data_IF_603316554337
#
_entry.id   IF_603316554337
#
_cell.length_a   1.000
_cell.length_b   1.000
_cell.length_c   1.000
_cell.angle_alpha   90.00
_cell.angle_beta   90.00
_cell.angle_gamma   90.00
#
_symmetry.space_group_name_H-M   'P 1'
#
loop_
_entity.id
_entity.type
_entity.pdbx_description
1 polymer ?
#
# COMPACT_ATOMS: atom_id res chain seq x y z
N UNK A 1 32.53 -28.01 -15.44
CA UNK A 1 33.51 -27.07 -14.93
C UNK A 1 32.30 -25.84 -14.63
N UNK A 2 31.48 -25.94 -14.14
CA UNK A 2 31.13 -25.13 -12.71
C UNK A 2 30.88 -23.53 -13.31
N UNK A 3 29.64 -23.32 -13.12
CA UNK A 3 28.90 -21.95 -13.26
C UNK A 3 28.12 -21.99 -12.16
N UNK A 4 28.15 -21.85 -11.48
CA UNK A 4 26.92 -21.72 -9.64
C UNK A 4 25.93 -21.46 -9.85
N UNK A 5 24.69 -22.12 -9.95
CA UNK A 5 23.53 -22.13 -9.46
C UNK A 5 23.65 -21.57 -8.08
N UNK A 6 23.85 -20.63 -7.50
CA UNK A 6 23.51 -20.27 -6.25
C UNK A 6 22.46 -20.08 -5.92
N UNK A 7 21.71 -21.01 -5.54
CA UNK A 7 20.65 -21.39 -5.00
C UNK A 7 20.77 -20.71 -3.36
N UNK A 8 20.10 -19.98 -2.98
CA UNK A 8 19.78 -19.08 -1.73
C UNK A 8 18.29 -18.95 -1.80
N UNK A 9 17.82 -20.05 -0.99
CA UNK A 9 16.47 -19.83 -0.59
C UNK A 9 16.69 -19.25 0.94
N UNK A 10 17.04 -18.63 1.18
CA UNK A 10 16.76 -17.90 2.72
C UNK A 10 16.58 -16.54 2.42
N UNK A 11 15.36 -15.77 3.03
CA UNK A 11 15.01 -14.66 3.63
C UNK A 11 15.86 -13.68 3.53
N UNK A 12 16.08 -12.69 2.72
CA UNK A 12 16.88 -11.65 2.78
C UNK A 12 17.04 -10.89 3.99
N UNK A 13 18.50 -11.07 4.90
CA UNK A 13 18.56 -10.37 6.05
C UNK A 13 18.62 -8.90 5.61
N UNK A 14 17.86 -8.05 6.10
CA UNK A 14 17.54 -6.70 6.35
C UNK A 14 17.36 -5.97 7.37
N UNK A 15 18.12 -4.35 7.48
CA UNK A 15 18.22 -3.77 8.82
C UNK A 15 17.21 -2.77 7.93
N UNK A 16 16.34 -2.50 8.94
CA UNK A 16 14.96 -1.67 8.85
C UNK A 16 16.00 0.01 9.73
N UNK A 17 15.82 1.10 8.58
CA UNK A 17 16.13 2.16 8.99
C UNK A 17 15.05 3.58 9.41
N UNK A 18 14.56 3.97 9.93
CA UNK A 18 14.09 4.93 9.86
C UNK A 18 14.35 6.52 10.46
N UNK A 19 13.62 7.70 10.55
CA UNK A 19 14.66 9.13 10.71
C UNK A 19 13.30 9.79 10.88
N UNK A 20 13.41 9.98 12.06
CA UNK A 20 12.70 11.03 13.01
C UNK A 20 13.04 12.66 12.77
N UNK A 21 11.86 12.74 12.12
CA UNK A 21 11.80 14.34 11.29
C UNK A 21 11.26 15.40 11.98
N UNK A 22 10.78 15.22 13.09
CA UNK A 22 10.02 15.95 14.27
C UNK A 22 8.27 16.20 13.56
N UNK A 23 8.25 14.96 12.66
CA UNK A 23 6.57 15.01 12.17
C UNK A 23 6.09 14.30 12.90
N UNK A 24 4.60 14.46 13.18
CA UNK A 24 3.68 13.77 13.91
C UNK A 24 3.49 12.48 13.48
N UNK A 25 3.71 11.70 14.37
CA UNK A 25 3.40 9.97 14.04
C UNK A 25 4.12 9.36 13.63
N UNK A 26 5.91 9.76 13.66
CA UNK A 26 6.56 8.84 13.57
C UNK A 26 6.58 7.41 14.36
N UNK A 27 6.51 6.20 13.31
CA UNK A 27 6.72 5.20 13.98
C UNK A 27 7.91 4.51 14.33
N UNK A 28 8.28 5.03 15.72
CA UNK A 28 9.36 4.95 16.30
C UNK A 28 10.14 3.40 16.11
N UNK A 29 9.33 2.75 16.62
CA UNK A 29 9.72 0.65 16.72
C UNK A 29 9.75 0.68 15.30
N UNK A 30 9.07 1.31 13.91
CA UNK A 30 9.23 0.84 12.60
C UNK A 30 8.51 -0.63 11.88
N UNK A 31 7.28 -0.68 13.39
CA UNK A 31 6.62 -2.12 13.54
C UNK A 31 6.07 -1.84 11.89
N UNK A 32 5.43 -1.25 11.01
CA UNK A 32 4.46 -0.95 10.18
C UNK A 32 5.84 -1.64 8.98
N UNK A 33 6.87 -0.75 8.88
CA UNK A 33 8.15 -1.04 7.86
C UNK A 33 8.52 -2.59 8.33
N UNK A 34 8.55 -3.55 9.64
CA UNK A 34 8.71 -4.59 9.38
C UNK A 34 7.61 -5.45 9.16
N UNK A 35 6.49 -5.36 9.27
CA UNK A 35 5.32 -6.22 8.66
C UNK A 35 5.36 -5.97 7.25
N UNK A 36 5.72 -4.72 6.41
CA UNK A 36 6.00 -4.65 4.93
C UNK A 36 7.32 -5.59 4.79
N UNK A 37 8.36 -5.54 5.46
CA UNK A 37 9.84 -6.43 5.00
C UNK A 37 9.54 -7.88 5.01
N UNK A 38 8.42 -7.93 6.62
CA UNK A 38 7.95 -9.80 6.28
C UNK A 38 7.15 -9.83 5.19
N UNK A 39 6.08 -9.06 4.63
CA UNK A 39 4.99 -9.63 3.50
C UNK A 39 6.06 -9.65 2.18
N UNK A 40 6.68 -8.71 2.27
CA UNK A 40 7.45 -8.91 0.94
C UNK A 40 8.84 -10.38 0.78
N UNK A 41 8.35 -11.07 2.07
CA UNK A 41 9.26 -11.91 1.52
C UNK A 41 11.08 -11.75 2.93
N UNK A 42 10.87 -10.68 3.00
CA UNK A 42 13.03 -10.08 3.72
C UNK A 42 12.59 -10.87 5.35
N UNK A 43 13.86 -10.74 5.82
CA UNK A 43 13.85 -11.11 7.21
C UNK A 43 14.43 -10.15 7.69
N UNK A 44 13.77 -8.97 8.52
CA UNK A 44 13.93 -7.75 9.44
C UNK A 44 15.35 -8.34 10.14
N UNK A 45 16.44 -8.08 10.57
CA UNK A 45 17.40 -8.48 11.71
C UNK A 45 17.78 -7.34 12.58
N UNK A 46 17.53 -6.46 12.12
CA UNK A 46 17.55 -4.99 13.00
C UNK A 46 16.85 -3.82 12.56
N UNK A 47 16.48 -3.22 13.52
CA UNK A 47 16.09 -1.54 13.35
C UNK A 47 16.82 -0.28 14.10
N UNK A 48 17.18 0.56 13.00
CA UNK A 48 18.05 1.86 13.35
C UNK A 48 17.25 3.22 13.59
N UNK A 49 17.16 3.71 14.36
CA UNK A 49 15.99 4.77 14.04
C UNK A 49 17.61 6.24 14.50
N UNK A 50 17.03 7.19 13.89
CA UNK A 50 17.75 8.48 14.01
C UNK A 50 16.93 9.67 14.02
N UNK A 51 17.04 10.85 15.01
CA UNK A 51 16.64 11.77 15.22
C UNK A 51 17.07 12.93 14.39
N UNK A 52 16.30 13.88 13.48
CA UNK A 52 17.08 14.53 12.57
C UNK A 52 16.17 15.65 12.38
N UNK A 53 16.56 16.96 12.61
CA UNK A 53 15.45 18.35 11.60
C UNK A 53 15.25 18.09 10.40
N UNK A 54 16.37 17.57 9.45
CA UNK A 54 15.89 17.67 8.01
C UNK A 54 16.26 16.28 7.57
N UNK A 55 16.34 15.89 6.45
CA UNK A 55 17.24 14.82 5.70
C UNK A 55 18.55 15.43 5.44
N UNK A 56 19.34 14.85 5.74
CA UNK A 56 20.92 15.20 4.80
C UNK A 56 20.49 15.25 3.28
N UNK A 57 21.20 15.88 2.59
CA UNK A 57 21.38 16.29 0.84
C UNK A 57 21.78 15.01 0.35
N UNK A 58 22.94 14.40 1.26
CA UNK A 58 23.43 13.50 0.52
C UNK A 58 23.51 12.37 0.81
N UNK A 59 23.15 11.87 2.30
CA UNK A 59 22.98 10.34 2.84
C UNK A 59 21.51 10.09 3.32
N UNK A 60 20.84 11.62 3.07
CA UNK A 60 19.26 11.40 4.39
C UNK A 60 19.75 11.59 5.71
N UNK A 61 20.46 10.73 6.09
CA UNK A 61 21.06 10.35 7.81
C UNK A 61 22.62 10.70 7.43
N UNK A 62 22.94 10.98 8.90
CA UNK A 62 24.23 11.43 8.92
C UNK A 62 25.57 11.03 8.75
N UNK A 63 26.66 11.04 7.87
CA UNK A 63 27.76 9.97 8.35
C UNK A 63 28.13 9.44 9.51
N UNK A 64 28.44 9.64 10.38
CA UNK A 64 28.59 8.68 11.71
C UNK A 64 27.00 7.76 11.52
N UNK A 65 25.74 7.92 11.28
CA UNK A 65 24.85 6.95 11.52
C UNK A 65 25.19 6.22 10.23
N UNK A 66 25.42 6.28 9.29
CA UNK A 66 25.76 5.46 8.25
C UNK A 66 27.20 4.36 8.46
N UNK A 67 27.89 4.79 8.76
CA UNK A 67 28.97 4.15 9.72
C UNK A 67 28.55 3.23 10.51
N UNK A 68 27.84 3.55 11.47
CA UNK A 68 27.13 2.72 12.28
C UNK A 68 26.31 1.64 11.67
N UNK A 69 25.24 1.98 10.69
CA UNK A 69 24.81 1.12 10.00
C UNK A 69 25.63 0.07 9.18
N UNK A 70 26.59 0.39 8.56
CA UNK A 70 27.69 0.09 7.91
C UNK A 70 28.18 -1.81 8.63
N UNK A 71 28.64 -0.96 9.74
CA UNK A 71 29.09 -2.17 11.14
C UNK A 71 28.17 -3.18 11.09
N UNK A 72 26.79 -2.41 11.53
CA UNK A 72 26.03 -3.67 12.19
C UNK A 72 25.40 -4.14 10.93
N UNK A 73 25.37 -4.20 9.75
CA UNK A 73 25.03 -4.68 8.50
C UNK A 73 25.98 -5.93 8.30
N UNK A 74 27.34 -5.31 8.57
CA UNK A 74 29.13 -6.64 8.48
C UNK A 74 28.68 -7.30 9.32
N UNK A 75 28.04 -6.59 10.81
CA UNK A 75 27.90 -7.77 11.80
C UNK A 75 27.15 -8.96 11.80
N UNK A 76 26.02 -8.22 11.39
CA UNK A 76 24.05 -9.24 11.42
C UNK A 76 24.22 -9.91 9.86
N UNK A 77 25.19 -10.08 9.33
CA UNK A 77 24.94 -10.36 7.71
C UNK A 77 23.91 -9.76 7.34
N UNK A 78 23.31 -8.92 7.00
CA UNK A 78 22.50 -8.10 6.61
C UNK A 78 23.10 -7.93 4.95
N UNK A 79 21.75 -8.09 3.69
CA UNK A 79 22.44 -7.56 2.70
C UNK A 79 21.61 -6.96 2.13
N UNK A 80 20.51 -6.21 2.36
CA UNK A 80 19.87 -4.95 2.21
C UNK A 80 19.84 -4.14 3.32
N UNK A 81 19.57 -2.66 2.83
CA UNK A 81 19.35 -1.84 3.86
C UNK A 81 18.00 -1.08 3.23
N UNK A 82 17.15 -1.24 4.46
CA UNK A 82 15.48 -0.77 3.75
C UNK A 82 15.65 0.66 4.75
N UNK A 83 14.61 1.54 4.01
CA UNK A 83 14.42 3.22 4.93
C UNK A 83 12.95 3.25 4.92
N UNK A 84 12.46 3.65 6.16
CA UNK A 84 10.76 4.04 6.22
C UNK A 84 10.46 5.26 4.97
N UNK A 85 11.56 5.93 4.92
CA UNK A 85 11.32 7.18 4.33
C UNK A 85 11.44 7.03 2.69
N UNK A 86 10.64 7.61 1.46
CA UNK A 86 11.46 7.88 0.22
C UNK A 86 12.72 8.90 0.29
N UNK A 87 13.38 7.82 -0.36
CA UNK A 87 14.75 8.47 -0.83
C UNK A 87 15.08 9.30 -1.98
N UNK A 88 15.57 10.22 -2.20
CA UNK A 88 15.70 10.55 -3.66
C UNK A 88 17.10 9.67 -4.60
N UNK A 89 16.84 9.98 -5.61
CA UNK A 89 17.79 9.20 -6.79
C UNK A 89 19.23 9.42 -6.08
N UNK A 90 19.40 10.54 -5.38
CA UNK A 90 20.74 10.91 -5.06
C UNK A 90 21.39 10.57 -3.67
N UNK A 91 20.17 10.30 -3.40
CA UNK A 91 20.71 9.69 -1.57
C UNK A 91 20.47 8.30 -1.60
N UNK A 92 20.00 7.62 -2.24
CA UNK A 92 19.48 6.15 -2.38
C UNK A 92 21.05 5.72 -2.88
N UNK A 93 21.58 6.30 -3.75
CA UNK A 93 23.18 6.22 -4.38
C UNK A 93 24.09 6.57 -3.49
N UNK A 94 23.94 7.02 -3.18
CA UNK A 94 25.10 7.76 -1.98
C UNK A 94 25.04 6.69 -0.47
N UNK A 95 24.19 6.48 -0.36
CA UNK A 95 23.96 5.63 0.16
C UNK A 95 24.55 3.83 0.16
N UNK A 96 23.93 3.57 -1.13
CA UNK A 96 24.59 2.03 -1.72
C UNK A 96 25.95 2.03 -1.79
N UNK A 97 26.51 3.47 -1.95
CA UNK A 97 27.83 3.35 -1.94
C UNK A 97 28.53 3.32 -0.62
N UNK A 98 28.38 3.82 0.08
CA UNK A 98 29.02 4.32 1.33
C UNK A 98 28.63 2.71 2.60
N UNK A 99 27.52 1.84 2.55
CA UNK A 99 26.91 1.24 2.91
C UNK A 99 27.44 0.04 2.06
N UNK A 100 27.92 -0.09 0.91
CA UNK A 100 28.14 -0.97 -0.10
C UNK A 100 27.43 -2.02 0.36
N UNK A 101 25.86 -2.08 -0.06
CA UNK A 101 24.92 -2.75 0.41
C UNK A 101 23.76 -2.38 -0.64
N UNK A 102 22.73 -2.53 -1.21
CA UNK A 102 21.75 -2.48 -1.84
C UNK A 102 21.09 -1.59 -0.84
N UNK A 103 20.32 -0.72 -0.96
CA UNK A 103 19.45 0.16 -0.19
C UNK A 103 17.87 1.06 -1.00
N UNK A 104 16.96 0.35 -0.03
CA UNK A 104 15.85 0.43 -0.93
C UNK A 104 14.66 1.48 0.19
N UNK A 105 14.00 1.85 -0.62
CA UNK A 105 12.95 2.61 0.25
C UNK A 105 11.76 2.14 -0.04
N UNK A 106 11.20 2.33 1.47
CA UNK A 106 9.55 2.29 1.25
C UNK A 106 8.64 2.13 0.00
N UNK A 107 9.00 2.86 -0.85
CA UNK A 107 8.17 3.38 -1.66
C UNK A 107 8.51 2.14 -2.98
N UNK A 108 10.00 1.47 -2.91
CA UNK A 108 9.99 0.05 -3.58
C UNK A 108 9.85 -0.98 -2.86
N UNK A 109 9.64 -1.02 -1.88
CA UNK A 109 9.13 -1.91 -0.88
C UNK A 109 7.52 -2.57 -0.90
N UNK A 110 6.92 -1.38 -1.08
CA UNK A 110 5.42 -1.61 -1.22
C UNK A 110 5.10 -2.08 -2.93
N UNK A 111 6.19 -1.27 -3.87
CA UNK A 111 5.65 -1.73 -5.36
C UNK A 111 6.24 -3.23 -5.67
N UNK A 112 6.71 -3.34 -5.02
CA UNK A 112 7.79 -4.97 -5.10
C UNK A 112 6.30 -6.23 -4.31
N UNK A 113 5.95 -5.74 -3.11
CA UNK A 113 4.80 -6.46 -2.60
C UNK A 113 2.89 -6.58 -3.52
N UNK A 114 3.38 -5.50 -4.22
CA UNK A 114 1.99 -4.86 -5.07
C UNK A 114 2.40 -5.96 -6.40
N UNK A 115 3.40 -6.09 -7.14
CA UNK A 115 3.93 -6.99 -7.64
C UNK A 115 3.71 -8.62 -7.58
N UNK A 116 3.82 -8.97 -6.17
CA UNK A 116 3.38 -10.21 -5.86
C UNK A 116 1.82 -10.36 -5.51
N UNK A 117 1.42 -9.54 -5.48
CA UNK A 117 -0.14 -9.29 -5.36
C UNK A 117 -1.05 -9.69 -6.43
N UNK A 118 -1.05 -8.71 -7.28
CA UNK A 118 -0.92 -7.98 -8.59
C UNK A 118 -1.49 -9.69 -9.23
N UNK A 119 -2.68 -10.04 -9.44
CA UNK A 119 -3.38 -11.65 -10.27
C UNK A 119 -4.32 -11.07 -11.68
N UNK A 120 -4.91 -9.81 -11.73
CA UNK A 120 -5.19 -9.43 -12.90
C UNK A 120 -4.65 -8.59 -13.53
N UNK A 121 -4.81 -8.77 -14.86
CA UNK A 121 -4.25 -8.16 -15.87
C UNK A 121 -4.16 -6.61 -15.94
N UNK A 122 -4.92 -5.83 -15.33
CA UNK A 122 -5.03 -4.60 -14.91
C UNK A 122 -4.12 -4.18 -14.01
N UNK A 123 -4.37 -4.69 -12.94
CA UNK A 123 -3.72 -4.70 -11.63
C UNK A 123 -1.99 -5.00 -11.81
N UNK A 124 -1.69 -6.22 -12.65
CA UNK A 124 -0.51 -5.96 -13.11
C UNK A 124 0.74 -4.83 -14.14
N UNK A 125 -0.34 -4.51 -14.79
CA UNK A 125 -0.18 -3.16 -15.96
C UNK A 125 0.28 -2.21 -14.94
N UNK A 126 -1.01 -1.83 -13.72
CA UNK A 126 -0.56 -0.81 -13.18
C UNK A 126 0.73 -0.67 -12.08
N UNK A 127 1.07 -2.05 -11.44
CA UNK A 127 2.18 -2.39 -10.99
C UNK A 127 3.70 -2.13 -12.00
N UNK A 128 3.08 -2.38 -12.41
CA UNK A 128 4.55 -2.11 -13.50
C UNK A 128 4.79 -0.97 -14.37
N UNK A 129 3.47 -0.12 -14.72
CA UNK A 129 3.89 1.03 -14.65
C UNK A 129 4.70 1.79 -13.86
N UNK A 130 4.04 2.12 -12.52
CA UNK A 130 4.29 2.41 -11.37
C UNK A 130 6.15 2.12 -10.95
N UNK A 131 6.44 1.26 -11.15
CA UNK A 131 7.60 0.09 -11.10
C UNK A 131 8.75 0.49 -11.99
N UNK A 132 8.00 0.99 -13.50
CA UNK A 132 9.05 1.96 -14.31
C UNK A 132 9.00 3.59 -13.88
N UNK A 133 7.87 3.46 -14.03
CA UNK A 133 8.44 5.11 -13.44
C UNK A 133 9.06 5.39 -12.59
N UNK A 134 9.29 4.74 -11.17
CA UNK A 134 10.16 4.67 -10.27
C UNK A 134 11.66 4.62 -10.55
N UNK A 135 11.59 3.27 -11.38
CA UNK A 135 12.99 2.99 -11.61
C UNK A 135 13.56 3.88 -13.07
N UNK A 136 12.81 5.16 -13.54
CA UNK A 136 13.21 5.71 -14.76
C UNK A 136 14.25 7.04 -14.06
N UNK A 137 13.92 7.43 -13.13
CA UNK A 137 13.93 8.58 -11.69
C UNK A 137 15.88 7.99 -11.62
N UNK A 138 16.19 6.41 -11.57
CA UNK A 138 16.89 5.95 -10.59
C UNK A 138 18.35 5.33 -11.56
N UNK A 139 17.86 4.85 -13.16
CA UNK A 139 18.27 4.32 -13.80
C UNK A 139 19.70 4.97 -14.15
N UNK A 140 19.71 6.23 -14.71
CA UNK A 140 20.57 6.98 -14.68
C UNK A 140 22.39 7.41 -14.35
N UNK A 141 22.36 6.64 -13.02
CA UNK A 141 23.31 6.70 -12.09
C UNK A 141 23.73 5.09 -11.28
N UNK A 142 22.83 4.03 -11.72
CA UNK A 142 23.45 3.00 -11.01
C UNK A 142 24.73 2.27 -11.98
N UNK A 143 24.73 2.99 -13.22
CA UNK A 143 25.99 2.32 -14.07
C UNK A 143 27.48 3.26 -13.65
N UNK A 144 27.36 3.92 -12.74
CA UNK A 144 28.35 4.98 -12.69
C UNK A 144 29.57 4.17 -12.36
N UNK A 145 29.51 2.51 -11.79
CA UNK A 145 29.90 2.10 -11.09
C UNK A 145 30.50 1.17 -12.21
N UNK A 146 30.47 0.72 -13.19
CA UNK A 146 31.03 0.13 -14.60
C UNK A 146 32.04 1.16 -15.40
N UNK A 147 31.68 2.60 -15.03
CA UNK A 147 32.64 3.76 -15.78
C UNK A 147 33.97 3.38 -15.27
N UNK A 148 34.06 3.05 -14.21
CA UNK A 148 35.44 3.40 -13.21
C UNK A 148 36.59 2.24 -13.75
N UNK A 149 35.54 0.99 -13.85
CA UNK A 149 36.73 -0.09 -14.75
C UNK A 149 36.91 -0.20 -15.92
N UNK A 150 36.64 0.36 -16.54
CA UNK A 150 37.15 0.87 -18.31
C UNK A 150 37.80 1.70 -18.13
N UNK A 151 38.72 2.07 -18.04
CA UNK A 151 39.94 3.08 -18.07
C UNK A 151 39.86 4.03 -19.42
N UNK A 152 40.13 5.19 -19.05
CA UNK A 152 40.64 5.82 -19.98
C UNK A 152 40.63 6.18 -20.86
N UNK A 153 39.80 6.88 -22.01
CA UNK A 153 39.78 7.63 -23.04
C UNK A 153 39.31 8.76 -23.71
N UNK A 154 39.50 9.85 -23.64
CA UNK A 154 38.82 11.50 -24.10
C UNK A 154 38.11 11.24 -25.10
N UNK A 155 36.88 10.94 -24.89
CA UNK A 155 36.07 11.22 -26.13
C UNK A 155 34.58 11.61 -25.20
N UNK A 156 34.09 12.75 -25.51
CA UNK A 156 33.29 13.40 -24.71
C UNK A 156 32.39 12.78 -25.36
N UNK A 157 31.53 11.51 -24.55
CA UNK A 157 30.18 10.65 -24.97
C UNK A 157 30.86 9.03 -25.39
N UNK A 158 30.89 8.65 -23.72
CA UNK A 158 31.38 7.22 -24.11
C UNK A 158 30.98 6.23 -23.75
N UNK A 159 30.76 4.79 -23.71
CA UNK A 159 30.06 3.77 -23.96
C UNK A 159 28.66 3.62 -22.87
N UNK A 160 28.76 4.29 -21.63
CA UNK A 160 28.40 4.23 -20.36
C UNK A 160 27.61 5.30 -20.90
N UNK A 161 27.30 6.65 -21.67
CA UNK A 161 26.65 7.42 -21.52
C UNK A 161 25.40 7.25 -22.66
N UNK A 162 25.81 6.55 -23.50
CA UNK A 162 25.03 6.45 -24.76
C UNK A 162 24.37 5.22 -24.42
N UNK A 163 24.60 4.15 -23.08
CA UNK A 163 23.98 2.98 -23.04
C UNK A 163 22.83 3.16 -21.96
N UNK A 164 23.31 4.14 -21.32
CA UNK A 164 22.33 5.05 -20.32
C UNK A 164 21.17 5.78 -20.61
N UNK A 165 21.46 6.43 -22.33
CA UNK A 165 20.44 6.89 -22.71
C UNK A 165 19.88 5.89 -23.52
N UNK A 166 20.11 5.28 -23.90
CA UNK A 166 19.60 3.97 -24.87
C UNK A 166 18.25 3.12 -23.49
N UNK A 167 18.97 2.90 -22.37
CA UNK A 167 18.17 1.92 -21.39
C UNK A 167 16.91 3.59 -20.71
N UNK A 168 17.34 4.58 -20.86
CA UNK A 168 16.47 5.59 -20.61
C UNK A 168 15.53 5.66 -21.41
N UNK A 169 15.82 5.31 -22.68
CA UNK A 169 14.86 5.54 -24.11
C UNK A 169 13.89 4.34 -23.61
N UNK A 170 14.47 3.35 -24.04
CA UNK A 170 13.82 1.89 -23.88
C UNK A 170 12.61 1.96 -22.39
N UNK A 171 13.05 2.52 -21.14
CA UNK A 171 11.76 2.56 -19.98
C UNK A 171 11.30 3.72 -20.34
N UNK A 172 11.39 4.86 -21.09
CA UNK A 172 10.51 5.63 -21.48
C UNK A 172 9.40 4.99 -22.23
N UNK A 173 10.04 4.11 -23.83
CA UNK A 173 9.21 3.99 -24.44
C UNK A 173 7.96 2.57 -23.84
N UNK A 174 8.56 2.18 -23.08
CA UNK A 174 8.27 0.66 -22.02
C UNK A 174 6.98 1.85 -21.29
N UNK A 175 6.91 2.66 -20.68
CA UNK A 175 6.05 3.76 -19.75
C UNK A 175 4.77 4.13 -20.90
N UNK A 176 5.28 4.55 -21.81
CA UNK A 176 5.00 5.17 -23.39
C UNK A 176 3.55 3.65 -23.19
N UNK A 177 3.94 2.87 -23.72
CA UNK A 177 3.16 1.79 -23.88
C UNK A 177 2.12 1.38 -23.12
N UNK A 178 2.77 0.98 -21.87
CA UNK A 178 1.78 0.26 -20.55
C UNK A 178 0.65 1.34 -20.17
N UNK A 179 1.15 2.20 -20.51
CA UNK A 179 0.23 4.04 -20.35
C UNK A 179 -0.83 3.71 -21.09
N UNK A 180 -0.85 3.55 -22.29
CA UNK A 180 -1.63 3.20 -23.50
C UNK A 180 -2.80 2.27 -23.54
N UNK A 181 -1.94 1.09 -22.86
CA UNK A 181 -2.60 0.04 -22.38
C UNK A 181 -3.41 0.00 -21.51
N UNK A 182 -2.95 0.87 -20.32
CA UNK A 182 -4.24 1.14 -19.28
C UNK A 182 -5.39 2.08 -19.76
N UNK A 183 -5.04 3.02 -21.09
CA UNK A 183 -6.15 3.62 -21.01
C UNK A 183 -7.03 3.26 -22.00
N UNK A 184 -6.86 1.93 -22.49
CA UNK A 184 -7.94 1.21 -23.28
C UNK A 184 -8.54 0.14 -22.06
N UNK A 185 -8.03 -0.23 -21.44
CA UNK A 185 -9.00 -0.61 -20.17
C UNK A 185 -9.50 0.25 -19.54
N UNK A 186 -8.96 1.16 -19.34
CA UNK A 186 -10.07 2.26 -18.66
C UNK A 186 -11.04 3.14 -19.33
N UNK A 187 -11.05 2.59 -20.63
CA UNK A 187 -12.28 2.62 -21.55
C UNK A 187 -13.21 1.77 -21.59
N UNK A 188 -12.79 0.43 -21.69
CA UNK A 188 -13.65 -0.94 -21.33
C UNK A 188 -14.43 -0.60 -20.15
N UNK A 189 -13.75 -0.52 -18.95
CA UNK A 189 -14.35 -0.23 -17.57
C UNK A 189 -15.41 0.77 -17.72
N UNK A 190 -15.57 1.96 -18.55
CA UNK A 190 -16.10 2.95 -18.41
C UNK A 190 -17.51 2.64 -19.24
N UNK A 191 -17.46 1.79 -20.15
CA UNK A 191 -18.81 0.93 -20.56
C UNK A 191 -19.81 0.06 -19.53
N UNK A 192 -18.51 -0.76 -18.92
CA UNK A 192 -19.32 -1.86 -17.99
C UNK A 192 -19.86 -0.99 -16.98
N UNK A 193 -19.23 0.28 -16.27
CA UNK A 193 -19.70 0.92 -15.21
C UNK A 193 -21.26 1.86 -15.88
N UNK A 194 -21.45 2.23 -17.17
CA UNK A 194 -22.70 3.07 -17.53
C UNK A 194 -23.57 1.57 -17.60
N UNK A 195 -23.23 0.44 -18.18
CA UNK A 195 -24.39 -0.64 -17.77
C UNK A 195 -24.57 -1.09 -16.65
N UNK A 196 -23.87 -0.65 -15.55
CA UNK A 196 -23.94 -1.45 -14.19
C UNK A 196 -24.95 0.29 -13.80
N UNK A 197 -24.73 1.24 -14.21
CA UNK A 197 -25.28 2.64 -13.74
C UNK A 197 -26.74 2.27 -14.08
N UNK A 198 -27.23 2.17 -14.96
CA UNK A 198 -28.37 1.48 -16.02
C UNK A 198 -29.13 0.48 -15.46
N UNK A 199 -28.81 -0.40 -14.29
CA UNK A 199 -29.59 -1.15 -13.92
C UNK A 199 -29.93 -0.86 -12.26
N UNK A 200 -29.16 0.46 -11.66
CA UNK A 200 -29.48 0.95 -10.76
C UNK A 200 -29.10 0.13 -8.97
N UNK A 201 -28.36 -0.78 -9.33
CA UNK A 201 -27.57 -1.56 -8.17
C UNK A 201 -27.17 -0.28 -7.40
N UNK A 202 -26.86 -0.49 -6.14
CA UNK A 202 -26.34 0.45 -5.04
C UNK A 202 -25.08 -0.46 -4.76
N UNK A 203 -24.15 0.43 -4.61
CA UNK A 203 -22.52 0.00 -4.80
C UNK A 203 -21.87 0.43 -3.38
N UNK A 204 -21.49 -0.35 -2.46
CA UNK A 204 -20.82 0.02 -1.44
C UNK A 204 -19.30 -0.68 -1.93
N UNK A 205 -18.88 0.40 -1.23
CA UNK A 205 -17.20 -0.14 -1.25
C UNK A 205 -16.32 0.04 -0.06
N UNK A 206 -15.55 -1.43 0.68
CA UNK A 206 -15.06 -1.03 1.80
C UNK A 206 -13.76 -0.64 1.77
N UNK A 207 -13.64 0.35 2.54
CA UNK A 207 -12.21 1.04 2.32
C UNK A 207 -11.92 1.16 3.86
N UNK A 208 -10.21 1.27 4.31
CA UNK A 208 -9.66 2.06 5.07
C UNK A 208 -8.42 1.09 5.23
N UNK A 209 -7.32 1.21 6.25
CA UNK A 209 -6.06 0.74 6.78
C UNK A 209 -6.14 -0.40 6.25
N UNK A 210 -4.32 -0.71 6.05
CA UNK A 210 -4.07 -1.68 5.96
C UNK A 210 -4.47 -2.83 6.63
N UNK A 211 -4.67 -4.30 7.27
CA UNK A 211 -4.56 -4.87 7.60
C UNK A 211 -5.93 -4.87 8.92
N UNK A 212 -6.77 -3.50 8.72
CA UNK A 212 -8.20 -3.32 9.54
C UNK A 212 -8.90 -4.32 9.46
N UNK A 213 -9.03 -5.60 8.57
CA UNK A 213 -10.05 -6.59 8.62
C UNK A 213 -10.68 -6.47 7.22
N UNK A 214 -10.96 -5.93 6.25
CA UNK A 214 -11.64 -5.38 5.18
C UNK A 214 -11.84 -6.55 4.43
N UNK A 215 -11.20 -7.47 3.80
CA UNK A 215 -11.18 -8.38 3.20
C UNK A 215 -11.78 -10.01 4.06
N UNK A 216 -11.28 -9.95 5.65
CA UNK A 216 -12.51 -11.01 6.12
C UNK A 216 -14.08 -10.18 6.43
N UNK A 217 -14.32 -9.02 7.07
CA UNK A 217 -15.45 -8.57 7.06
C UNK A 217 -16.43 -8.81 5.56
N UNK A 218 -15.59 -8.20 4.12
CA UNK A 218 -15.85 -9.10 3.10
C UNK A 218 -16.27 -10.14 3.26
N UNK A 219 -15.74 -11.27 3.70
CA UNK A 219 -16.10 -12.31 3.30
C UNK A 219 -17.13 -12.98 4.50
N UNK A 220 -17.37 -12.42 5.64
CA UNK A 220 -18.79 -12.30 6.21
C UNK A 220 -19.58 -11.80 5.94
N UNK A 221 -19.34 -10.93 5.10
CA UNK A 221 -20.86 -10.21 4.64
C UNK A 221 -21.47 -11.02 3.09
N UNK A 222 -20.09 -11.88 2.62
CA UNK A 222 -20.62 -12.36 1.01
C UNK A 222 -20.60 -13.81 1.46
N UNK A 223 -20.87 -13.78 2.68
CA UNK A 223 -20.25 -15.97 3.00
C UNK A 223 -19.58 -16.34 2.27
N UNK A 224 -18.48 -15.62 1.32
CA UNK A 224 -17.50 -15.90 0.50
C UNK A 224 -15.92 -16.53 0.60
N UNK A 225 -14.87 -17.05 0.06
CA UNK A 225 -13.64 -17.49 0.30
C UNK A 225 -12.56 -16.60 -0.19
N UNK A 226 -13.07 -15.50 -0.08
CA UNK A 226 -11.83 -14.68 -0.40
C UNK A 226 -11.01 -14.67 0.21
N UNK A 227 -9.39 -14.64 -0.14
CA UNK A 227 -8.42 -14.43 0.69
C UNK A 227 -8.29 -13.51 1.56
N UNK A 228 -8.14 -13.83 2.91
CA UNK A 228 -7.40 -12.54 3.66
C UNK A 228 -6.35 -13.49 4.74
N UNK A 229 -5.74 -12.55 4.83
CA UNK A 229 -3.93 -12.84 6.22
C UNK A 229 -3.79 -11.55 6.35
N UNK A 230 -3.09 -11.93 7.84
CA UNK A 230 -2.38 -11.08 8.60
C UNK A 230 -1.43 -10.45 8.10
N UNK A 231 -1.47 -9.24 6.69
CA UNK A 231 -0.32 -9.34 5.74
C UNK A 231 -0.82 -8.26 5.37
N UNK A 232 0.58 -7.20 5.52
CA UNK A 232 0.21 -5.75 4.47
C UNK A 232 -0.49 -6.15 3.48
N UNK A 233 -1.57 -5.81 2.53
CA UNK A 233 -1.57 -5.60 0.88
C UNK A 233 -2.70 -6.82 0.70
N UNK A 234 -2.75 -7.61 1.48
CA UNK A 234 -3.83 -9.03 1.23
C UNK A 234 -4.61 -9.05 -0.19
N UNK A 235 -5.06 -7.85 -0.17
CA UNK A 235 -5.78 -7.61 -1.53
C UNK A 235 -5.65 -6.43 -2.15
N UNK A 236 -5.33 -6.35 -3.64
CA UNK A 236 -4.88 -5.54 -4.34
C UNK A 236 -5.70 -5.21 -5.65
N UNK A 237 -6.55 -6.42 -6.07
CA UNK A 237 -7.40 -6.52 -7.02
C UNK A 237 -8.89 -6.59 -6.39
N UNK A 238 -9.62 -5.19 -7.07
CA UNK A 238 -11.10 -4.88 -6.36
C UNK A 238 -11.84 -6.53 -6.37
N UNK A 239 -12.44 -6.73 -5.63
CA UNK A 239 -13.44 -8.35 -5.36
C UNK A 239 -14.73 -7.32 -4.92
N UNK A 240 -15.55 -7.85 -6.60
CA UNK A 240 -16.88 -7.22 -6.11
C UNK A 240 -17.94 -8.74 -6.46
N UNK A 241 -19.11 -8.39 -5.37
CA UNK A 241 -20.11 -9.51 -5.03
C UNK A 241 -21.28 -8.89 -4.82
N UNK A 242 -22.35 -9.93 -5.44
CA UNK A 242 -23.72 -9.30 -4.64
C UNK A 242 -23.89 -9.80 -3.43
N UNK A 243 -24.86 -9.16 -2.53
CA UNK A 243 -24.98 -9.02 -1.49
C UNK A 243 -26.81 -8.76 -1.55
N UNK A 244 -27.25 -9.82 -1.18
CA UNK A 244 -28.75 -9.93 -0.64
C UNK A 244 -28.97 -9.16 0.39
N UNK A 245 -29.41 -7.93 1.13
CA UNK A 245 -30.15 -7.45 2.04
C UNK A 245 -31.60 -7.58 2.58
N UNK A 246 -31.75 -8.69 3.38
CA UNK A 246 -33.40 -8.61 3.45
C UNK A 246 -33.93 -7.35 4.49
N UNK A 247 -35.06 -6.71 3.86
CA UNK A 247 -35.85 -5.61 4.88
C UNK A 247 -36.13 -5.98 6.30
N UNK A 248 -35.51 -5.27 7.02
CA UNK A 248 -35.23 -4.83 8.31
C UNK A 248 -37.22 -5.03 8.75
N UNK A 249 -38.04 -4.85 7.66
CA UNK A 249 -39.40 -4.85 8.14
C UNK A 249 -39.80 -6.31 7.13
N UNK A 250 -40.33 -7.31 8.02
CA UNK A 250 -41.01 -8.66 7.33
C UNK A 250 -42.49 -8.23 6.76
N UNK A 251 -43.09 -6.68 7.67
CA UNK A 251 -44.14 -6.58 7.48
C UNK A 251 -44.73 -5.70 6.34
N UNK A 252 -43.63 -5.58 5.44
CA UNK A 252 -44.74 -4.43 4.09
C UNK A 252 -44.23 -4.80 2.93
N UNK A 253 -44.08 -6.63 2.74
CA UNK A 253 -44.04 -7.14 1.55
C UNK A 253 -43.03 -7.27 0.64
N UNK A 254 -42.10 -6.26 0.87
CA UNK A 254 -40.84 -5.84 -0.25
C UNK A 254 -39.91 -6.92 -0.22
N UNK A 255 -39.73 -7.03 -1.60
CA UNK A 255 -38.35 -7.97 -2.10
C UNK A 255 -37.14 -7.57 -1.78
N UNK A 256 -36.41 -8.66 -0.97
CA UNK A 256 -34.88 -7.94 -0.27
C UNK A 256 -34.59 -7.39 -1.45
N UNK A 257 -33.17 -6.04 -0.86
CA UNK A 257 -32.57 -5.60 -2.12
C UNK A 257 -31.06 -6.37 -2.72
N UNK A 258 -30.65 -5.81 -4.01
CA UNK A 258 -29.03 -6.62 -4.23
C UNK A 258 -28.46 -5.13 -4.10
N UNK A 259 -27.61 -5.28 -3.46
CA UNK A 259 -26.47 -4.58 -3.90
C UNK A 259 -24.70 -5.09 -4.32
N UNK A 260 -24.08 -4.20 -4.80
CA UNK A 260 -22.79 -4.61 -5.15
C UNK A 260 -21.49 -4.30 -3.89
N UNK A 261 -21.60 -5.19 -3.54
CA UNK A 261 -20.14 -4.88 -2.00
C UNK A 261 -19.21 -5.64 -2.62
N UNK A 262 -17.72 -4.30 -2.62
CA UNK A 262 -16.61 -4.21 -3.40
C UNK A 262 -15.67 -4.17 -2.22
N UNK A 263 -14.18 -5.33 -2.33
CA UNK A 263 -13.09 -5.12 -1.47
C UNK A 263 -12.54 -3.89 -2.26
N UNK A 264 -11.81 -3.35 -1.71
CA UNK A 264 -10.67 -2.40 -2.35
C UNK A 264 -9.19 -2.63 -1.77
N UNK A 265 -8.18 -2.13 -2.55
CA UNK A 265 -6.70 -2.13 -2.02
C UNK A 265 -6.96 -1.24 -0.55
N UNK A 266 -5.95 -2.15 0.47
CA UNK A 266 -5.69 -1.17 1.98
C UNK A 266 -4.63 -0.06 1.72
N UNK A 267 -5.03 1.10 2.25
CA UNK A 267 -4.50 2.28 2.72
C UNK A 267 -3.05 2.09 3.67
N UNK A 268 -1.89 2.92 3.14
CA UNK A 268 -1.13 2.91 4.35
C UNK A 268 -0.23 4.16 4.62
N UNK A 269 0.09 4.66 5.41
CA UNK A 269 0.45 6.07 5.92
C UNK A 269 1.69 6.47 4.92
N UNK A 270 1.96 7.35 4.46
CA UNK A 270 2.59 8.24 3.94
C UNK A 270 2.67 7.31 2.26
N UNK A 271 1.74 7.24 1.88
CA UNK A 271 0.87 7.13 0.21
C UNK A 271 1.92 7.58 -0.64
N UNK A 272 3.40 7.06 -1.38
CA UNK A 272 3.64 8.21 -2.33
C UNK A 272 2.96 8.52 -3.34
N UNK A 273 2.79 9.84 -4.03
CA UNK A 273 2.23 10.41 -4.75
C UNK A 273 2.13 9.78 -6.04
N UNK A 274 2.97 9.14 -6.36
CA UNK A 274 3.33 8.32 -7.79
C UNK A 274 2.88 6.98 -7.73
N UNK A 275 2.31 6.60 -6.76
CA UNK A 275 1.62 5.41 -6.33
C UNK A 275 0.22 5.36 -6.27
N UNK A 276 -0.41 6.48 -5.89
CA UNK A 276 -1.74 7.27 -6.03
C UNK A 276 -2.43 6.92 -7.85
N UNK A 277 -1.11 7.99 -7.87
CA UNK A 277 -1.77 7.80 -9.75
C UNK A 277 -1.64 6.23 -10.59
N UNK A 278 -0.68 5.54 -9.96
CA UNK A 278 -0.85 4.01 -11.36
C UNK A 278 -2.11 3.82 -10.17
N UNK A 279 -2.32 3.87 -8.79
CA UNK A 279 -3.66 2.99 -8.19
C UNK A 279 -5.13 3.68 -8.44
N UNK A 280 -5.11 4.79 -9.06
CA UNK A 280 -6.18 5.55 -9.26
C UNK A 280 -7.72 5.36 -9.79
N UNK A 281 -7.08 3.72 -10.74
CA UNK A 281 -8.17 3.65 -11.54
C UNK A 281 -8.56 1.88 -10.53
N UNK A 282 -7.96 1.30 -9.41
CA UNK A 282 -8.21 0.56 -8.37
C UNK A 282 -9.13 1.44 -6.97
N UNK A 283 -8.49 2.62 -7.19
CA UNK A 283 -9.55 3.46 -5.68
C UNK A 283 -10.52 4.35 -6.43
N UNK A 284 -10.83 4.54 -7.81
CA UNK A 284 -11.60 5.16 -8.59
C UNK A 284 -13.47 3.66 -7.95
N UNK A 285 -13.13 2.89 -7.94
CA UNK A 285 -14.55 2.12 -7.33
C UNK A 285 -14.75 2.17 -5.79
N UNK A 286 -14.05 3.30 -4.96
CA UNK A 286 -14.33 3.84 -4.03
C UNK A 286 -15.10 5.27 -4.06
N UNK A 287 -14.47 5.79 -4.94
CA UNK A 287 -15.05 7.53 -5.61
C UNK A 287 -16.66 7.13 -6.34
N UNK A 288 -16.85 5.65 -7.16
CA UNK A 288 -18.19 5.89 -7.85
C UNK A 288 -18.79 4.94 -6.57
N UNK A 289 -18.66 4.77 -5.45
CA UNK A 289 -19.81 4.13 -4.54
C UNK A 289 -20.60 5.08 -4.13
N UNK A 290 -21.80 4.36 -3.89
CA UNK A 290 -23.08 5.03 -3.30
C UNK A 290 -22.85 5.19 -2.05
N UNK A 291 -22.18 4.25 -1.20
CA UNK A 291 -21.75 4.20 0.13
C UNK A 291 -20.11 3.59 0.16
N UNK A 292 -19.54 3.98 1.75
CA UNK A 292 -18.14 3.90 2.08
C UNK A 292 -18.66 3.07 3.32
N UNK A 293 -18.02 1.65 3.34
CA UNK A 293 -17.39 1.12 4.74
C UNK A 293 -16.35 1.78 4.74
N UNK A 294 -16.47 2.40 5.99
CA UNK A 294 -14.93 2.81 6.30
C UNK A 294 -14.37 1.95 7.49
N UNK A 295 -13.64 0.12 7.15
CA UNK A 295 -13.48 -0.28 8.45
C UNK A 295 -12.26 0.18 8.86
N UNK A 296 -12.44 0.00 10.07
CA UNK A 296 -11.48 0.25 11.30
C UNK A 296 -10.63 -0.61 12.17
N UNK A 297 -9.36 -0.78 12.28
CA UNK A 297 -9.22 -1.72 13.56
C UNK A 297 -9.22 -1.05 15.06
N UNK A 298 -10.31 -1.62 15.69
CA UNK A 298 -11.06 -1.08 17.10
C UNK A 298 -9.71 -1.52 17.92
N UNK A 299 -8.81 -2.38 18.01
CA UNK A 299 -8.33 -3.06 18.90
C UNK A 299 -6.73 -2.66 18.20
N UNK A 300 -6.27 -1.33 17.75
CA UNK A 300 -5.40 -0.91 17.56
C UNK A 300 -5.38 0.71 17.99
N UNK A 301 -4.37 0.88 19.03
CA UNK A 301 -4.56 2.30 19.71
C UNK A 301 -4.26 3.28 18.63
N UNK A 302 -3.58 3.53 17.61
CA UNK A 302 -3.57 4.42 16.88
C UNK A 302 -4.45 4.26 15.71
N UNK A 303 -6.05 3.69 16.07
CA UNK A 303 -6.95 3.77 14.91
C UNK A 303 -6.93 5.05 14.23
N UNK A 304 -7.60 6.46 15.65
CA UNK A 304 -8.02 7.71 15.31
C UNK A 304 -6.84 8.27 13.87
N UNK A 305 -5.61 8.23 13.84
CA UNK A 305 -4.77 8.42 12.98
C UNK A 305 -4.79 7.57 11.94
N UNK A 306 -5.53 6.28 12.02
CA UNK A 306 -5.68 5.43 10.86
C UNK A 306 -6.58 5.83 9.79
N UNK A 307 -7.49 6.47 10.49
CA UNK A 307 -8.68 7.24 10.27
C UNK A 307 -8.63 8.60 9.20
N UNK A 308 -7.58 9.37 10.16
CA UNK A 308 -7.48 10.36 9.94
C UNK A 308 -6.27 10.43 8.29
N UNK A 309 -5.55 9.74 8.37
CA UNK A 309 -4.63 9.18 6.75
C UNK A 309 -5.66 8.73 6.04
N UNK A 310 -6.96 7.80 5.70
CA UNK A 310 -7.77 7.31 5.13
C UNK A 310 -8.65 8.45 4.76
N UNK A 311 -8.73 9.33 5.34
CA UNK A 311 -9.66 10.52 5.20
C UNK A 311 -9.08 11.59 4.02
N UNK A 312 -7.92 11.69 4.47
CA UNK A 312 -6.46 12.01 3.61
C UNK A 312 -6.70 12.08 2.13
N UNK A 313 -6.42 10.58 2.11
CA UNK A 313 -6.30 9.89 0.74
C UNK A 313 -7.65 9.94 0.19
N UNK A 314 -8.81 9.54 1.00
CA UNK A 314 -10.49 9.82 0.30
C UNK A 314 -10.14 11.44 -0.13
N UNK A 315 -10.08 12.53 0.31
CA UNK A 315 -10.25 13.70 -0.35
C UNK A 315 -9.52 13.51 -1.50
N UNK A 316 -8.32 13.31 -1.52
CA UNK A 316 -7.02 13.27 -2.06
C UNK A 316 -7.25 12.73 -3.93
N UNK A 317 -8.30 11.53 -3.27
CA UNK A 317 -9.02 10.93 -4.58
C UNK A 317 -10.46 11.72 -5.01
N UNK A 318 -10.92 12.26 -4.33
CA UNK A 318 -11.79 12.86 -4.81
C UNK A 318 -13.46 11.99 -4.32
N UNK A 319 -13.14 11.13 -3.52
CA UNK A 319 -13.74 10.23 -2.80
C UNK A 319 -14.39 11.01 -1.49
N UNK A 320 -14.05 12.25 -1.05
CA UNK A 320 -14.28 12.73 0.23
C UNK A 320 -15.66 13.23 0.84
N UNK A 321 -16.67 13.84 -0.35
CA UNK A 321 -17.94 13.45 0.29
C UNK A 321 -18.84 12.47 -0.17
N UNK A 322 -18.07 11.14 -0.40
CA UNK A 322 -19.33 10.10 -0.41
C UNK A 322 -19.94 9.79 1.23
N UNK A 323 -21.10 9.28 1.38
CA UNK A 323 -21.84 8.80 2.60
C UNK A 323 -20.49 7.59 3.28
N UNK A 324 -20.29 7.74 4.17
CA UNK A 324 -19.56 6.73 5.16
C UNK A 324 -20.33 6.26 6.48
N UNK A 325 -20.22 5.21 6.73
CA UNK A 325 -20.56 4.46 7.66
C UNK A 325 -19.41 3.80 8.63
N UNK A 326 -18.55 4.19 9.63
CA UNK A 326 -17.76 3.65 10.17
C UNK A 326 -18.11 2.17 11.01
N UNK A 327 -17.04 1.14 10.40
CA UNK A 327 -17.00 -0.16 10.48
C UNK A 327 -15.58 -0.12 11.99
N UNK A 328 -15.90 -0.21 13.20
CA UNK A 328 -15.08 -0.57 13.87
C UNK A 328 -14.98 -1.78 14.04
N UNK A 329 -13.92 -2.57 13.84
CA UNK A 329 -13.83 -4.04 13.30
C UNK A 329 -12.91 -4.34 14.38
N UNK A 330 -12.75 -6.06 14.40
CA UNK A 330 -11.93 -6.52 15.53
C UNK A 330 -11.95 -6.65 16.71
N UNK A 331 -13.56 -6.06 17.11
CA UNK A 331 -14.05 -6.48 18.77
C UNK A 331 -13.48 -7.18 19.48
N UNK A 332 -12.93 -8.46 18.92
CA UNK A 332 -13.25 -10.16 19.42
C UNK A 332 -11.66 -9.77 20.13
N UNK A 333 -10.67 -9.13 19.75
CA UNK A 333 -9.51 -8.13 20.24
C UNK A 333 -9.45 -7.63 21.41
N UNK A 334 -10.25 -6.89 21.95
CA UNK A 334 -10.59 -5.98 22.84
C UNK A 334 -10.85 -6.41 24.05
N UNK A 335 -9.97 -6.10 25.12
CA UNK A 335 -10.28 -6.17 26.48
C UNK A 335 -12.04 -5.87 26.98
N UNK A 336 -12.31 -6.86 28.09
CA UNK A 336 -13.36 -6.92 28.28
C UNK A 336 -14.09 -5.38 28.85
N UNK A 337 -13.23 -4.52 28.90
CA UNK A 337 -13.48 -3.04 29.79
C UNK A 337 -13.24 -1.55 28.64
N UNK A 338 -12.45 -2.41 27.62
CA UNK A 338 -13.20 -1.56 26.18
C UNK A 338 -14.01 -2.32 25.02
N UNK A 339 -14.55 -3.29 25.26
CA UNK A 339 -16.02 -3.64 24.22
C UNK A 339 -16.94 -2.53 25.14
N UNK A 340 -17.75 -2.38 24.01
CA UNK A 340 -18.73 -0.80 23.85
C UNK A 340 -19.62 -1.40 24.42
N UNK A 341 -20.54 -1.27 25.12
CA UNK A 341 -21.85 -1.34 25.42
C UNK A 341 -22.84 -1.68 24.54
N UNK A 342 -22.76 -0.35 23.98
CA UNK A 342 -23.46 -0.56 22.78
C UNK A 342 -22.80 -0.77 21.53
N UNK A 343 -23.52 -2.00 20.65
CA UNK A 343 -22.98 -2.00 19.37
C UNK A 343 -23.09 -1.23 18.02
N UNK A 344 -23.41 -0.01 18.40
CA UNK A 344 -23.52 1.39 17.73
C UNK A 344 -23.67 2.57 18.04
N UNK A 345 -23.21 3.99 17.38
CA UNK A 345 -23.36 4.73 18.00
C UNK A 345 -23.32 5.77 16.56
N UNK A 346 -22.45 7.28 17.17
CA UNK A 346 -22.59 8.12 16.54
C UNK A 346 -21.24 8.75 16.91
N UNK A 347 -20.23 9.37 15.52
CA UNK A 347 -18.69 9.33 15.39
C UNK A 347 -18.84 10.80 14.83
N UNK A 348 -18.31 11.90 15.60
CA UNK A 348 -17.83 12.96 14.76
C UNK A 348 -16.52 12.36 14.02
N UNK A 349 -16.79 12.78 12.31
CA UNK A 349 -15.50 12.49 11.62
C UNK A 349 -15.78 13.99 10.61
N UNK A 350 -14.61 14.79 11.08
CA UNK A 350 -14.48 15.96 9.83
C UNK A 350 -15.73 16.89 10.29
N UNK A 351 -16.10 17.12 11.77
CA UNK A 351 -17.34 18.26 11.69
C UNK A 351 -18.51 17.37 11.29
N UNK A 352 -18.48 16.11 10.89
CA UNK A 352 -20.22 15.63 10.53
C UNK A 352 -20.33 14.19 11.28
N UNK A 353 -21.37 14.36 11.95
CA UNK A 353 -21.96 12.94 12.70
C UNK A 353 -21.56 11.60 11.38
N UNK A 354 -21.14 10.95 11.55
CA UNK A 354 -21.40 9.64 11.01
C UNK A 354 -22.00 8.47 11.79
N UNK A 355 -22.66 7.53 11.37
CA UNK A 355 -22.85 5.81 12.00
C UNK A 355 -21.50 5.19 12.42
N UNK A 356 -21.37 5.10 13.42
CA UNK A 356 -20.44 4.04 13.56
C UNK A 356 -20.95 2.52 14.57
N UNK A 357 -20.11 1.47 13.61
CA UNK A 357 -20.78 0.24 14.11
C UNK A 357 -19.71 -0.88 14.97
N UNK A 358 -19.62 -1.36 15.50
CA UNK A 358 -18.57 -2.79 16.16
C UNK A 358 -18.92 -3.91 15.64
N UNK A 359 -18.32 -4.33 15.20
CA UNK A 359 -18.18 -5.91 14.61
C UNK A 359 -17.00 -6.39 14.53
N UNK A 360 -17.07 -8.27 14.52
CA UNK A 360 -16.01 -8.78 14.23
C UNK A 360 -15.87 -9.67 13.14
N UNK A 361 -15.27 -9.55 12.10
CA UNK A 361 -15.47 -10.11 11.15
C UNK A 361 -15.13 -11.37 10.95
N UNK A 362 -14.26 -11.65 12.22
CA UNK A 362 -13.56 -13.17 12.38
C UNK A 362 -14.71 -13.53 12.99
N UNK A 363 -15.58 -13.94 13.99
CA UNK A 363 -16.46 -14.27 14.81
C UNK A 363 -17.96 -14.09 14.00
N UNK A 364 -17.97 -12.95 13.27
CA UNK A 364 -18.65 -12.52 12.68
C UNK A 364 -20.22 -11.97 13.30
N UNK A 365 -19.39 -11.76 14.94
CA UNK A 365 -20.36 -10.74 15.60
C UNK A 365 -20.56 -9.41 15.29
N UNK A 366 -21.93 -8.87 15.31
CA UNK A 366 -21.96 -7.53 14.68
C UNK A 366 -22.34 -7.22 13.59
N UNK A 367 -22.46 -8.54 12.55
CA UNK A 367 -22.46 -8.29 11.41
C UNK A 367 -23.65 -8.46 11.10
N UNK A 368 -24.49 -9.23 11.35
CA UNK A 368 -26.27 -9.18 10.98
C UNK A 368 -26.57 -8.04 11.51
N UNK A 369 -25.96 -6.97 12.30
CA UNK A 369 -26.44 -5.75 12.76
C UNK A 369 -25.90 -4.83 11.74
N UNK A 370 -24.68 -4.69 10.91
CA UNK A 370 -24.36 -4.24 9.59
C UNK A 370 -25.42 -4.19 8.49
N UNK A 371 -25.77 -5.39 8.37
CA UNK A 371 -26.62 -5.89 7.08
C UNK A 371 -28.15 -5.19 7.40
N UNK A 372 -28.14 -4.90 8.95
CA UNK A 372 -30.09 -4.72 8.77
C UNK A 372 -30.43 -3.14 8.42
N UNK A 373 -29.14 -2.37 8.75
CA UNK A 373 -28.81 -0.86 8.94
C UNK A 373 -28.46 -0.29 7.18
#
# INVERSE_FOLDING_TARGET
>A
MSSSETNRSGAALTILVGVDLGLPHFDSELEELSLLAKTAGLQPVARVTCKRKAPDAALFIGSGKADEIKMLAEELGATEILFDQALSPAQQRNLERHLERPVNDRTLLILEIFGQRARSHEGKLQVELARLQYVSTRLVRRWSHLERQTGGAGVRGGPGEKQIELDRRMVGDAIKRTRERLEKLKRQRSTQRRQRERRGAFNISLVGYTNAGKSTLFNSLVKARAYAADQLFATLDTTTRQLWLADADDTSGATGRSVSLSDTVGFIRDLPHGLIEAFQATLQEAVDADLLLHVVDAANPNHAEQIAQVQRVLQEIGAGDVPQVLVFNKTDMLSPEQVPVRTSDMFELDGKLVPRIFVSGRTAQGVPDLRRR
#
